data_IF_108271045421
#
_entry.id   IF_108271045421
#
_cell.length_a   1.000
_cell.length_b   1.000
_cell.length_c   1.000
_cell.angle_alpha   90.00
_cell.angle_beta   90.00
_cell.angle_gamma   90.00
#
_symmetry.space_group_name_H-M   'P 1'
#
loop_
_entity.id
_entity.type
_entity.pdbx_description
1 polymer ?
#
# COMPACT_ATOMS: atom_id res chain seq x y z
N UNK A 1 1.41 -21.44 -3.81
CA UNK A 1 1.90 -22.76 -3.61
C UNK A 1 3.72 -22.89 -3.63
N UNK A 2 4.12 -23.41 -2.42
CA UNK A 2 5.69 -23.48 -2.23
C UNK A 2 6.06 -24.56 -2.96
N UNK A 3 6.96 -24.22 -4.39
CA UNK A 3 7.57 -25.27 -4.56
C UNK A 3 8.15 -26.01 -3.49
N UNK A 4 8.77 -27.21 -3.14
CA UNK A 4 9.39 -28.58 -2.40
C UNK A 4 10.50 -28.80 -3.22
N UNK A 5 11.93 -27.83 -3.05
CA UNK A 5 12.80 -28.40 -4.00
C UNK A 5 13.26 -29.45 -2.62
N UNK A 6 13.69 -30.29 -3.38
CA UNK A 6 14.19 -31.55 -2.41
C UNK A 6 15.87 -32.05 -3.33
N UNK A 7 16.53 -32.05 -2.08
CA UNK A 7 18.52 -32.24 -2.85
C UNK A 7 18.42 -33.72 -2.40
N UNK A 8 18.46 -34.03 -3.82
CA UNK A 8 18.98 -36.00 -3.26
C UNK A 8 20.09 -35.86 -2.12
N UNK A 9 19.96 -36.65 -1.11
CA UNK A 9 21.06 -37.52 -0.26
C UNK A 9 20.73 -36.41 0.90
N UNK A 10 19.88 -35.74 1.55
CA UNK A 10 19.98 -35.12 2.18
C UNK A 10 18.53 -35.16 3.36
N UNK A 11 19.05 -35.68 4.38
CA UNK A 11 17.88 -36.25 5.24
C UNK A 11 17.45 -34.91 5.87
N UNK A 12 16.39 -34.44 5.55
CA UNK A 12 15.78 -33.55 6.35
C UNK A 12 15.09 -33.48 7.74
N UNK A 13 15.97 -32.87 9.15
CA UNK A 13 15.68 -32.90 10.02
C UNK A 13 14.06 -32.15 10.34
N UNK A 14 13.46 -31.94 11.08
CA UNK A 14 12.77 -30.76 11.62
C UNK A 14 13.11 -29.73 11.81
N UNK A 15 14.80 -29.16 12.02
CA UNK A 15 15.65 -27.93 11.95
C UNK A 15 16.16 -28.22 10.81
N UNK A 16 15.80 -28.79 9.93
CA UNK A 16 16.04 -28.34 8.44
C UNK A 16 15.44 -26.98 7.43
N UNK A 17 16.67 -25.96 6.87
CA UNK A 17 16.06 -24.60 7.14
C UNK A 17 14.67 -24.76 5.84
N UNK A 18 13.76 -24.39 5.91
CA UNK A 18 13.09 -24.29 4.77
C UNK A 18 13.10 -22.87 3.91
N UNK A 19 13.35 -23.02 2.95
CA UNK A 19 13.28 -21.96 1.90
C UNK A 19 11.59 -21.27 1.81
N UNK A 20 10.60 -20.53 2.74
CA UNK A 20 9.85 -20.02 2.15
C UNK A 20 9.15 -18.69 1.00
N UNK A 21 8.91 -18.98 0.15
CA UNK A 21 8.78 -17.78 -0.67
C UNK A 21 7.68 -17.36 -0.19
N UNK A 22 7.36 -16.24 0.20
CA UNK A 22 6.05 -15.71 0.20
C UNK A 22 5.29 -15.22 -0.28
N UNK A 23 6.08 -14.42 -1.43
CA UNK A 23 5.34 -13.61 -2.54
C UNK A 23 6.63 -14.41 -3.78
N UNK A 24 5.86 -14.42 -4.61
CA UNK A 24 7.23 -14.56 -6.39
C UNK A 24 8.05 -12.91 -6.31
N UNK A 25 7.21 -11.82 -6.10
CA UNK A 25 8.25 -10.44 -6.09
C UNK A 25 9.49 -10.72 -5.35
N UNK A 26 9.51 -11.28 -3.86
CA UNK A 26 10.28 -11.06 -3.00
C UNK A 26 11.54 -10.95 -3.72
N UNK A 27 12.63 -10.18 -3.11
CA UNK A 27 14.45 -10.27 -3.34
C UNK A 27 14.91 -9.37 -1.95
N UNK A 28 16.11 -10.06 -2.39
CA UNK A 28 17.02 -9.11 -0.93
C UNK A 28 16.92 -7.74 -0.57
N UNK A 29 16.16 -7.16 -1.43
CA UNK A 29 16.08 -5.61 -1.61
C UNK A 29 14.60 -5.23 -0.78
N UNK A 30 13.98 -6.57 -0.76
CA UNK A 30 12.40 -6.18 -0.23
C UNK A 30 12.36 -5.59 0.99
N UNK A 31 11.51 -4.39 1.15
CA UNK A 31 11.46 -3.50 2.47
C UNK A 31 10.21 -3.57 3.33
N UNK A 32 9.19 -3.81 2.17
CA UNK A 32 7.81 -3.82 2.65
C UNK A 32 6.79 -4.68 1.64
N UNK A 33 6.30 -5.18 2.50
CA UNK A 33 4.82 -5.95 1.97
C UNK A 33 3.37 -6.14 2.53
N UNK A 34 2.62 -5.13 2.39
CA UNK A 34 1.41 -5.57 2.54
C UNK A 34 0.49 -6.77 1.39
N UNK A 35 -0.09 -7.53 1.47
CA UNK A 35 -0.89 -8.28 0.77
C UNK A 35 -1.84 -8.95 1.35
N UNK A 36 -3.38 -8.28 0.92
CA UNK A 36 -4.75 -8.39 1.80
C UNK A 36 -5.39 -9.80 1.77
N UNK A 37 -4.92 -11.09 0.60
CA UNK A 37 -4.41 -12.41 0.80
C UNK A 37 -3.18 -12.81 1.33
N UNK A 38 -2.50 -12.16 2.09
CA UNK A 38 -1.81 -13.32 2.96
C UNK A 38 -2.28 -14.19 4.00
N UNK A 39 -1.30 -15.23 4.02
CA UNK A 39 -1.73 -16.07 4.91
C UNK A 39 -0.91 -16.10 6.16
N UNK A 40 -0.49 -14.79 6.33
CA UNK A 40 0.06 -14.38 7.81
C UNK A 40 -0.39 -13.44 8.35
N UNK A 41 -1.34 -13.06 8.17
CA UNK A 41 -2.26 -12.50 8.94
C UNK A 41 -3.62 -12.81 9.59
N UNK A 42 -3.24 -12.70 10.87
CA UNK A 42 -4.21 -13.51 11.89
C UNK A 42 -5.13 -12.72 12.58
N UNK A 43 -5.44 -11.96 11.46
CA UNK A 43 -6.92 -11.10 12.42
C UNK A 43 -8.07 -11.48 10.70
N UNK A 44 -9.42 -11.65 11.54
CA UNK A 44 -10.93 -11.67 10.59
C UNK A 44 -11.28 -10.15 10.47
N UNK A 45 -10.95 -9.48 11.19
CA UNK A 45 -11.57 -8.31 10.74
C UNK A 45 -10.49 -7.23 10.68
N UNK A 46 -10.74 -5.76 10.82
CA UNK A 46 -9.68 -4.64 10.68
C UNK A 46 -9.26 -4.56 12.18
N UNK A 47 -7.53 -4.72 12.67
CA UNK A 47 -7.24 -4.29 13.66
C UNK A 47 -7.47 -3.09 14.16
N UNK A 48 -7.31 -2.99 15.51
CA UNK A 48 -7.75 -1.36 16.35
C UNK A 48 -6.70 -0.78 16.02
N UNK A 49 -6.58 0.88 16.28
CA UNK A 49 -5.40 2.13 16.50
C UNK A 49 -4.14 1.45 17.81
N UNK A 50 -2.89 1.14 17.64
CA UNK A 50 -2.20 0.87 17.80
C UNK A 50 -2.02 -0.60 17.52
N UNK A 51 -2.90 -1.24 17.11
CA UNK A 51 -2.39 -2.87 16.80
C UNK A 51 -1.34 -2.95 15.27
N UNK A 52 -0.85 -4.07 15.44
CA UNK A 52 0.32 -3.99 14.32
C UNK A 52 -0.37 -5.27 12.74
N UNK A 53 0.20 -4.74 11.93
CA UNK A 53 -0.41 -5.37 10.85
C UNK A 53 0.93 -5.84 10.15
N UNK A 54 1.44 -7.75 10.09
CA UNK A 54 2.39 -8.14 9.71
C UNK A 54 2.71 -7.72 8.55
N UNK A 55 4.08 -6.90 8.15
CA UNK A 55 5.00 -7.50 7.34
C UNK A 55 5.62 -8.58 6.48
N UNK A 56 4.44 -8.81 5.66
CA UNK A 56 4.78 -10.25 5.30
C UNK A 56 6.46 -10.02 4.04
N UNK A 57 7.00 -9.33 4.40
CA UNK A 57 8.39 -9.43 4.21
C UNK A 57 9.88 -8.80 4.97
N UNK A 58 9.19 -8.52 6.21
CA UNK A 58 9.73 -8.14 7.54
C UNK A 58 11.01 -9.19 7.63
N UNK A 59 11.24 -10.20 7.43
CA UNK A 59 12.15 -10.73 7.61
C UNK A 59 13.96 -10.61 6.03
N UNK A 60 13.32 -9.88 5.15
CA UNK A 60 14.12 -9.39 4.20
C UNK A 60 14.58 -7.44 4.88
N UNK A 61 13.42 -7.19 5.22
CA UNK A 61 14.18 -5.39 6.02
C UNK A 61 14.85 -6.48 7.25
N UNK A 62 14.49 -6.96 8.51
CA UNK A 62 15.70 -7.17 9.52
C UNK A 62 16.99 -8.02 8.58
N UNK A 63 17.28 -8.34 7.84
CA UNK A 63 18.24 -8.91 7.25
C UNK A 63 18.80 -7.47 6.49
N UNK A 64 18.42 -6.04 5.98
CA UNK A 64 18.57 -5.01 5.25
C UNK A 64 19.32 -4.19 6.32
N UNK A 65 18.42 -4.07 7.05
CA UNK A 65 18.44 -2.85 8.60
C UNK A 65 19.42 -3.28 9.44
N UNK A 66 19.88 -4.60 10.02
CA UNK A 66 20.83 -4.97 10.47
C UNK A 66 20.29 -4.50 12.08
N UNK A 67 21.66 -4.82 13.42
CA UNK A 67 21.07 -4.68 14.38
C UNK A 67 20.29 -4.70 15.63
N UNK A 68 19.48 -6.05 15.20
CA UNK A 68 18.51 -6.77 15.94
C UNK A 68 17.21 -5.60 16.00
N UNK A 69 16.62 -5.40 14.78
CA UNK A 69 15.33 -4.46 14.93
C UNK A 69 14.42 -4.83 15.78
N UNK A 70 13.51 -4.22 17.05
CA UNK A 70 12.58 -4.43 17.32
C UNK A 70 11.38 -4.81 16.71
N UNK A 71 10.49 -6.55 16.77
CA UNK A 71 9.38 -6.42 16.00
C UNK A 71 7.91 -5.65 16.30
N UNK A 72 7.96 -4.27 16.61
CA UNK A 72 7.66 -3.04 16.40
C UNK A 72 7.78 -2.45 15.05
N UNK A 73 8.82 -2.03 15.02
CA UNK A 73 9.65 -1.57 13.95
C UNK A 73 9.62 -2.11 12.78
N UNK A 74 9.15 -3.36 12.34
CA UNK A 74 9.38 -4.45 11.31
C UNK A 74 8.02 -4.15 10.76
N UNK A 75 6.67 -4.07 11.70
CA UNK A 75 5.75 -4.53 11.30
C UNK A 75 4.95 -2.97 11.04
N UNK A 76 3.76 -3.07 10.14
CA UNK A 76 2.45 -1.93 9.83
C UNK A 76 2.20 -1.32 11.29
N UNK A 77 1.84 -0.24 11.31
CA UNK A 77 1.16 -0.39 12.47
C UNK A 77 -0.33 1.13 12.30
N UNK A 78 -1.54 0.26 13.12
CA UNK A 78 -2.65 1.47 12.49
C UNK A 78 -2.88 2.38 13.39
N UNK A 79 -2.35 3.65 12.82
CA UNK A 79 -2.60 4.88 13.84
C UNK A 79 -4.16 5.57 13.62
N UNK A 80 -5.16 5.24 13.11
CA UNK A 80 -6.24 5.99 13.01
C UNK A 80 -7.42 4.80 12.66
N UNK A 81 -8.41 4.75 13.42
CA UNK A 81 -9.99 4.11 12.64
C UNK A 81 -11.01 5.17 12.97
N UNK A 82 -11.30 5.48 12.33
CA UNK A 82 -12.48 6.68 12.36
C UNK A 82 -13.68 5.93 12.97
N UNK A 83 -14.35 6.56 14.00
CA UNK A 83 -15.51 5.46 14.64
C UNK A 83 -16.67 6.23 13.75
N UNK A 84 -16.86 7.08 13.27
CA UNK A 84 -18.35 7.22 12.77
C UNK A 84 -18.33 7.03 11.39
N UNK A 85 -18.90 5.84 11.80
CA UNK A 85 -19.68 4.98 10.69
C UNK A 85 -20.81 6.09 9.57
N UNK A 86 -21.04 6.61 9.98
CA UNK A 86 -22.04 7.24 9.14
C UNK A 86 -21.80 8.22 8.09
N UNK A 87 -20.30 8.72 8.49
CA UNK A 87 -19.33 9.64 7.12
C UNK A 87 -18.40 8.73 6.74
N UNK A 88 -17.98 7.54 7.29
CA UNK A 88 -17.00 6.27 6.46
C UNK A 88 -17.52 4.83 7.55
N UNK A 89 -17.42 4.21 6.53
CA UNK A 89 -16.95 2.59 6.92
C UNK A 89 -16.14 1.89 6.40
N UNK A 90 -14.89 1.65 7.13
CA UNK A 90 -13.63 0.67 7.03
C UNK A 90 -14.34 -0.62 7.55
N UNK A 91 -14.05 -1.39 6.34
CA UNK A 91 -13.95 -2.70 6.47
C UNK A 91 -12.68 -3.42 5.50
N UNK A 92 -12.86 -5.03 6.51
CA UNK A 92 -11.74 -6.28 5.53
C UNK A 92 -12.84 -6.82 5.19
N UNK A 93 -12.62 -6.72 3.49
CA UNK A 93 -13.42 -7.79 2.26
C UNK A 93 -13.35 -9.26 3.02
N UNK A 94 -14.13 -10.14 2.03
CA UNK A 94 -14.35 -11.54 1.79
C UNK A 94 -12.94 -12.18 1.49
N UNK A 95 -11.91 -11.35 0.57
CA UNK A 95 -10.30 -11.70 0.44
C UNK A 95 -9.33 -10.83 0.73
N UNK A 96 -9.75 -10.19 1.81
CA UNK A 96 -8.84 -9.49 2.38
C UNK A 96 -8.32 -8.30 2.22
N UNK A 97 -8.84 -7.38 1.47
CA UNK A 97 -8.42 -6.42 1.08
C UNK A 97 -9.14 -5.29 2.19
N UNK A 98 -8.61 -4.02 2.00
CA UNK A 98 -8.95 -3.24 3.27
C UNK A 98 -9.75 -1.95 2.51
N UNK A 99 -10.53 -2.42 2.85
CA UNK A 99 -12.46 -1.24 2.01
C UNK A 99 -12.49 0.13 2.75
N UNK A 100 -12.08 1.18 2.63
CA UNK A 100 -13.03 2.35 2.96
C UNK A 100 -14.29 3.06 2.23
N UNK A 101 -14.80 2.88 2.70
CA UNK A 101 -16.49 3.55 1.99
C UNK A 101 -16.64 4.70 3.09
N UNK A 102 -16.50 5.93 1.91
CA UNK A 102 -16.40 7.49 2.24
C UNK A 102 -17.88 7.86 2.16
N UNK A 103 -18.48 8.72 2.63
CA UNK A 103 -20.18 8.98 2.29
C UNK A 103 -19.74 10.23 1.52
N UNK A 104 -20.54 10.27 0.30
CA UNK A 104 -20.75 12.03 -0.28
C UNK A 104 -21.46 12.62 -0.07
N UNK A 105 -21.78 12.72 0.86
CA UNK A 105 -23.24 13.64 1.25
C UNK A 105 -22.75 14.37 2.99
N UNK A 106 -21.84 13.28 4.00
CA UNK A 106 -21.86 13.89 5.31
C UNK A 106 -20.46 14.46 5.45
N UNK A 107 -20.45 15.85 5.40
CA UNK A 107 -19.30 16.76 5.14
C UNK A 107 -18.41 17.54 6.18
N UNK A 108 -18.38 16.66 7.99
CA UNK A 108 -18.20 17.21 8.74
C UNK A 108 -16.33 16.99 9.43
N UNK A 109 -15.83 15.96 9.04
CA UNK A 109 -14.51 15.85 9.31
C UNK A 109 -13.61 14.89 8.62
N UNK A 110 -12.44 14.85 8.73
CA UNK A 110 -11.70 14.09 7.77
C UNK A 110 -11.72 12.43 8.80
N UNK A 111 -12.24 11.76 8.19
CA UNK A 111 -12.50 9.96 8.24
C UNK A 111 -11.74 8.90 7.58
N UNK A 112 -10.77 8.42 8.08
CA UNK A 112 -9.88 7.44 7.22
C UNK A 112 -9.91 6.13 7.97
N UNK A 113 -9.23 4.92 7.50
CA UNK A 113 -8.52 3.96 8.14
C UNK A 113 -7.24 4.11 7.82
N UNK A 114 -6.03 4.12 8.76
CA UNK A 114 -5.05 4.68 8.27
C UNK A 114 -4.09 3.72 8.86
N UNK A 115 -2.91 3.09 8.40
CA UNK A 115 -1.93 2.45 9.20
C UNK A 115 -0.36 3.03 8.63
N UNK A 116 0.37 3.12 9.18
CA UNK A 116 1.67 3.52 9.15
C UNK A 116 2.60 2.43 8.67
N UNK A 117 3.64 2.18 7.12
CA UNK A 117 4.73 1.74 7.32
C UNK A 117 5.08 1.31 8.46
N UNK A 118 6.28 0.08 8.11
CA UNK A 118 7.04 0.01 9.25
C UNK A 118 8.18 0.76 9.22
N UNK A 119 8.38 1.27 10.51
CA UNK A 119 9.48 2.04 11.26
C UNK A 119 11.34 2.25 10.73
N UNK A 120 10.96 1.17 10.15
CA UNK A 120 12.27 0.38 9.96
C UNK A 120 12.26 0.66 8.83
N UNK A 121 11.39 0.66 7.66
CA UNK A 121 11.51 1.04 6.47
C UNK A 121 11.50 2.50 6.00
N UNK A 122 10.50 3.93 6.73
CA UNK A 122 10.89 4.91 7.00
C UNK A 122 12.44 5.40 7.01
N UNK A 123 12.90 4.63 8.00
CA UNK A 123 14.73 5.18 8.77
C UNK A 123 15.78 4.83 7.48
N UNK A 124 15.21 3.45 7.39
CA UNK A 124 16.09 3.52 6.07
C UNK A 124 16.07 4.00 4.77
N UNK A 125 15.05 4.27 4.34
CA UNK A 125 14.57 5.43 3.01
C UNK A 125 15.10 6.30 3.33
N UNK A 126 15.20 7.20 4.41
CA UNK A 126 15.48 8.68 4.98
C UNK A 126 16.93 8.84 4.93
N UNK A 127 17.64 7.42 5.48
CA UNK A 127 18.96 7.20 5.96
C UNK A 127 19.72 6.92 4.35
N UNK A 128 19.15 6.32 3.61
CA UNK A 128 19.65 6.21 2.14
C UNK A 128 19.13 6.93 1.05
N UNK A 129 19.27 8.23 1.14
CA UNK A 129 18.54 9.14 -0.35
C UNK A 129 19.87 8.77 -1.47
N UNK A 130 20.25 8.31 -1.64
CA UNK A 130 21.32 8.14 -2.65
C UNK A 130 20.38 6.94 -3.37
N UNK A 131 19.63 5.97 -2.82
CA UNK A 131 19.20 5.08 -3.32
C UNK A 131 18.08 5.06 -4.12
N UNK A 132 17.80 3.64 -5.38
CA UNK A 132 16.56 3.94 -5.72
C UNK A 132 15.80 3.31 -5.41
N UNK A 133 14.32 3.12 -5.33
CA UNK A 133 13.04 2.27 -4.92
C UNK A 133 12.22 1.89 -5.68
N UNK A 134 11.80 0.70 -5.69
CA UNK A 134 10.27 0.71 -6.31
C UNK A 134 8.94 0.65 -5.40
N UNK A 135 8.16 1.58 -6.03
CA UNK A 135 7.03 1.77 -4.79
C UNK A 135 6.20 1.33 -5.70
N UNK A 136 4.60 0.11 -5.31
CA UNK A 136 3.43 0.12 -5.94
C UNK A 136 2.66 -0.04 -4.95
N UNK A 137 1.32 0.02 -5.81
CA UNK A 137 -0.09 -0.27 -4.90
C UNK A 137 -1.36 -1.06 -5.97
N UNK A 138 -1.97 -1.80 -5.56
CA UNK A 138 -3.19 -2.58 -6.04
C UNK A 138 -4.36 -2.19 -5.46
N UNK A 139 -5.48 -1.80 -6.09
CA UNK A 139 -6.40 -1.21 -5.37
C UNK A 139 -8.08 -1.43 -6.23
N UNK A 140 -9.07 -1.37 -5.97
CA UNK A 140 -10.45 -1.22 -6.83
C UNK A 140 -10.93 0.17 -6.32
N UNK A 141 -11.58 1.20 -7.12
CA UNK A 141 -12.40 1.84 -6.78
C UNK A 141 -13.80 1.65 -6.76
N UNK A 142 -14.60 1.47 -5.93
CA UNK A 142 -16.11 0.81 -5.59
C UNK A 142 -16.88 2.11 -5.74
N UNK A 143 -16.48 3.37 -5.74
CA UNK A 143 -17.42 4.19 -5.83
C UNK A 143 -16.38 5.52 -5.95
N UNK A 144 -16.90 6.09 -7.20
CA UNK A 144 -16.38 7.27 -7.58
C UNK A 144 -16.83 8.46 -6.72
N UNK A 145 -16.26 9.60 -6.42
CA UNK A 145 -15.91 10.52 -6.01
C UNK A 145 -17.09 11.89 -6.50
N UNK A 146 -17.46 13.00 -5.94
CA UNK A 146 -17.94 14.05 -6.66
C UNK A 146 -17.21 14.90 -7.03
N UNK A 147 -17.50 15.93 -7.78
CA UNK A 147 -17.07 16.99 -8.44
C UNK A 147 -16.26 17.60 -7.68
N UNK A 148 -14.94 18.18 -7.41
CA UNK A 148 -14.26 19.24 -6.74
C UNK A 148 -13.79 18.07 -5.16
N UNK A 149 -14.44 16.85 -5.57
CA UNK A 149 -13.85 16.38 -4.11
C UNK A 149 -12.07 16.44 -4.10
N UNK A 150 -11.75 16.18 -2.58
CA UNK A 150 -10.26 16.64 -2.50
C UNK A 150 -9.77 14.56 -3.35
N UNK A 151 -8.63 15.43 -3.96
CA UNK A 151 -7.68 13.99 -4.31
C UNK A 151 -6.96 13.48 -3.60
N UNK A 152 -7.30 12.30 -2.81
CA UNK A 152 -6.62 11.22 -2.05
C UNK A 152 -5.59 10.68 -2.70
N UNK A 153 -4.88 10.22 -1.68
CA UNK A 153 -3.13 9.60 -1.70
C UNK A 153 -3.63 8.15 -0.85
N UNK A 154 -3.78 7.15 -1.19
CA UNK A 154 -3.90 5.93 -0.58
C UNK A 154 -2.32 5.51 -0.13
N UNK A 155 -2.09 5.52 -0.72
CA UNK A 155 0.10 5.22 -0.18
C UNK A 155 0.85 6.14 -0.68
N UNK A 156 1.36 7.07 0.70
CA UNK A 156 2.56 8.14 0.28
C UNK A 156 3.19 8.20 1.50
N UNK A 157 4.36 9.09 0.98
CA UNK A 157 5.69 8.96 2.04
C UNK A 157 6.00 10.67 1.97
N UNK A 158 5.23 11.77 2.63
CA UNK A 158 5.22 12.82 2.54
C UNK A 158 5.59 13.97 3.88
N UNK A 159 5.76 14.99 4.06
CA UNK A 159 5.92 15.57 5.27
C UNK A 159 4.44 16.01 5.63
N UNK A 160 4.15 16.33 6.43
CA UNK A 160 2.54 16.32 7.17
C UNK A 160 1.89 17.45 6.25
N UNK A 161 2.50 18.38 5.99
CA UNK A 161 1.69 19.60 5.66
C UNK A 161 2.15 20.24 3.96
N UNK A 162 2.67 18.86 3.71
CA UNK A 162 3.73 19.53 2.43
C UNK A 162 3.51 18.17 0.77
N UNK A 163 2.64 17.78 0.78
CA UNK A 163 1.92 16.99 -0.14
C UNK A 163 2.56 16.84 -1.70
N UNK A 164 2.83 18.02 -1.94
CA UNK A 164 4.10 18.58 -3.29
C UNK A 164 4.93 19.16 -2.98
N UNK A 165 5.34 19.70 -1.92
CA UNK A 165 6.35 20.84 -1.60
C UNK A 165 7.53 19.84 -0.81
N UNK A 166 6.97 18.66 -0.01
CA UNK A 166 8.02 17.72 0.78
C UNK A 166 7.72 16.31 0.62
N UNK A 167 8.37 15.54 -0.07
CA UNK A 167 7.91 14.67 -0.72
C UNK A 167 8.59 13.59 -0.93
N UNK A 168 8.30 12.45 -0.69
CA UNK A 168 9.55 11.07 -1.26
C UNK A 168 8.61 10.37 -2.37
N UNK A 169 7.31 10.52 -2.60
CA UNK A 169 6.39 9.63 -3.22
C UNK A 169 4.86 9.53 -2.66
N UNK A 170 3.88 9.69 -3.28
CA UNK A 170 2.61 9.78 -3.23
C UNK A 170 1.76 9.59 -4.47
N UNK A 171 0.33 8.98 -4.13
CA UNK A 171 -0.12 8.42 -4.95
C UNK A 171 -1.72 8.86 -5.07
N UNK A 172 -1.46 9.96 -5.74
CA UNK A 172 -2.74 10.79 -5.99
C UNK A 172 -3.46 10.96 -7.54
N UNK A 173 -4.55 11.08 -7.26
CA UNK A 173 -5.86 10.97 -8.34
C UNK A 173 -5.53 9.23 -8.77
N UNK A 174 -4.84 8.38 -8.07
CA UNK A 174 -3.92 7.42 -8.37
C UNK A 174 -3.07 7.52 -9.79
N UNK A 175 -2.36 8.95 -9.69
CA UNK A 175 -1.46 9.04 -10.62
C UNK A 175 -0.47 8.58 -9.26
N UNK A 176 0.91 8.07 -10.03
CA UNK A 176 2.35 8.06 -9.08
C UNK A 176 3.23 9.34 -9.32
N UNK A 177 3.34 9.95 -8.06
CA UNK A 177 3.84 10.89 -8.50
C UNK A 177 5.66 10.75 -7.63
N UNK A 178 6.74 11.16 -8.13
CA UNK A 178 8.04 10.46 -8.23
C UNK A 178 8.44 11.83 -8.02
N UNK A 179 9.91 12.29 -7.07
CA UNK A 179 10.65 13.80 -7.23
C UNK A 179 11.33 13.48 -8.48
N UNK A 180 11.89 12.53 -9.17
CA UNK A 180 12.09 12.43 -10.74
C UNK A 180 12.18 11.05 -11.33
N UNK A 181 11.71 10.68 -12.42
CA UNK A 181 11.99 9.67 -12.94
C UNK A 181 11.22 8.36 -13.37
N UNK A 182 10.51 7.68 -14.28
CA UNK A 182 9.51 7.37 -14.78
C UNK A 182 8.08 7.18 -14.35
N UNK A 183 7.33 8.04 -14.11
CA UNK A 183 5.87 7.39 -13.51
C UNK A 183 5.31 5.98 -14.79
N UNK A 184 5.14 5.03 -14.28
CA UNK A 184 4.41 4.31 -15.27
C UNK A 184 2.92 4.40 -14.86
N UNK A 185 2.39 5.17 -15.98
CA UNK A 185 0.86 4.59 -15.52
C UNK A 185 0.20 4.02 -16.31
N UNK A 186 -0.21 3.05 -15.95
CA UNK A 186 -1.61 1.66 -16.58
C UNK A 186 -2.44 2.82 -17.28
N UNK A 187 -2.47 3.52 -17.02
CA UNK A 187 -3.91 4.76 -17.45
C UNK A 187 -3.57 6.39 -17.23
N UNK A 188 -3.28 7.49 -18.05
CA UNK A 188 -3.37 8.68 -17.83
C UNK A 188 -4.46 9.20 -17.38
N UNK A 189 -4.90 8.63 -16.28
CA UNK A 189 -6.42 9.00 -15.87
C UNK A 189 -6.17 9.93 -14.76
N UNK A 190 -6.06 11.11 -14.38
CA UNK A 190 -6.02 12.14 -13.82
C UNK A 190 -7.65 11.86 -13.40
N UNK A 191 -7.91 11.73 -11.96
CA UNK A 191 -9.48 11.82 -11.03
C UNK A 191 -9.51 10.06 -11.01
N UNK A 192 -9.54 9.67 -9.63
CA UNK A 192 -10.27 9.14 -8.88
C UNK A 192 -11.92 9.64 -8.27
N UNK A 193 -11.95 11.15 -9.43
CA UNK A 193 -13.40 12.26 -9.69
C UNK A 193 -14.05 12.29 -11.12
N UNK A 194 -13.30 11.11 -12.09
CA UNK A 194 -13.87 11.47 -13.64
C UNK A 194 -15.16 10.46 -13.48
N UNK A 195 -16.32 10.92 -13.78
CA UNK A 195 -17.61 10.37 -13.71
C UNK A 195 -17.71 9.73 -14.53
N UNK A 196 -16.69 9.20 -15.33
CA UNK A 196 -17.10 8.83 -16.53
C UNK A 196 -16.26 6.96 -16.60
N UNK A 197 -16.39 6.79 -15.61
CA UNK A 197 -15.75 5.45 -15.79
C UNK A 197 -16.84 4.26 -14.37
N UNK A 198 -17.20 3.45 -15.43
CA UNK A 198 -17.91 2.30 -14.70
C UNK A 198 -17.25 1.63 -13.16
N UNK A 199 -18.31 2.00 -12.26
CA UNK A 199 -17.26 1.26 -10.74
C UNK A 199 -17.83 -0.06 -10.81
N UNK A 200 -17.51 -1.24 -9.90
CA UNK A 200 -16.02 -1.30 -9.48
C UNK A 200 -15.09 -1.18 -10.87
N UNK A 201 -13.53 -0.83 -10.54
CA UNK A 201 -12.93 -0.93 -11.49
C UNK A 201 -11.41 -1.46 -11.03
N UNK A 202 -10.80 -2.44 -11.11
CA UNK A 202 -9.03 -2.67 -10.87
C UNK A 202 -8.25 -1.49 -11.16
N UNK A 203 -7.32 -1.27 -10.14
CA UNK A 203 -5.95 -0.16 -10.28
C UNK A 203 -4.98 -0.76 -9.95
N UNK A 204 -3.52 -0.12 -10.77
CA UNK A 204 -2.42 -1.00 -10.47
C UNK A 204 -1.87 0.19 -10.80
N UNK A 205 -0.52 0.59 -9.64
CA UNK A 205 0.50 2.03 -9.83
C UNK A 205 1.35 1.98 -9.58
N UNK A 206 2.66 1.80 -10.25
CA UNK A 206 3.95 1.43 -9.73
C UNK A 206 5.12 3.11 -9.90
N UNK A 207 5.76 3.07 -9.25
CA UNK A 207 6.64 4.66 -9.44
C UNK A 207 7.99 4.32 -9.14
N UNK A 208 9.28 4.63 -9.77
CA UNK A 208 10.67 4.72 -9.25
C UNK A 208 10.90 6.09 -8.46
N UNK A 209 11.76 6.16 -7.80
CA UNK A 209 11.99 7.11 -6.75
C UNK A 209 13.42 7.22 -6.61
N UNK A 210 14.31 8.22 -7.05
CA UNK A 210 15.65 8.21 -7.10
C UNK A 210 16.07 9.27 -6.48
N UNK A 211 15.51 10.54 -5.94
CA UNK A 211 15.99 11.21 -4.94
C UNK A 211 14.25 12.26 -4.40
N UNK A 212 14.75 13.14 -3.52
CA UNK A 212 13.73 13.41 -2.56
C UNK A 212 13.44 14.91 -3.06
N UNK A 213 12.22 15.58 -2.87
CA UNK A 213 12.04 16.48 -3.54
C UNK A 213 12.07 17.80 -2.12
N UNK A 214 12.42 19.23 -2.23
CA UNK A 214 12.10 20.51 -1.53
C UNK A 214 12.90 19.67 -0.44
N UNK A 215 12.59 20.42 1.26
CA UNK A 215 13.39 19.75 2.29
C UNK A 215 13.46 18.23 2.22
N UNK A 216 12.37 17.59 1.48
CA UNK A 216 12.57 16.00 1.96
C UNK A 216 11.39 15.81 2.56
N UNK A 217 10.90 14.82 3.20
CA UNK A 217 10.66 14.05 4.31
C UNK A 217 11.32 13.38 5.47
N UNK A 218 11.56 13.70 7.03
CA UNK A 218 12.63 13.19 7.59
C UNK A 218 11.94 11.94 8.66
N UNK A 219 12.66 11.62 9.69
CA UNK A 219 12.47 10.34 10.16
C UNK A 219 11.05 10.48 11.08
N UNK A 220 10.92 12.18 11.69
CA UNK A 220 9.43 12.12 11.95
C UNK A 220 7.65 12.39 11.04
N UNK A 221 8.42 11.34 9.93
CA UNK A 221 7.11 11.81 8.73
C UNK A 221 7.08 10.16 8.68
N UNK A 222 6.00 9.64 8.08
CA UNK A 222 5.37 8.89 7.96
C UNK A 222 5.17 7.99 6.56
N UNK A 223 5.72 6.76 6.34
CA UNK A 223 4.99 6.17 5.13
C UNK A 223 3.44 5.68 5.48
N UNK A 224 2.56 6.39 4.80
CA UNK A 224 0.59 5.75 5.15
C UNK A 224 0.32 5.35 3.96
N UNK A 225 -0.54 4.28 4.59
CA UNK A 225 -1.75 3.57 3.60
C UNK A 225 -2.63 4.24 4.22
N UNK A 226 -3.72 4.65 3.30
CA UNK A 226 -5.43 4.66 3.76
C UNK A 226 -6.42 4.79 2.96
N UNK A 227 -7.62 4.05 3.73
CA UNK A 227 -8.57 4.32 2.96
C UNK A 227 -9.31 5.44 3.64
N UNK A 228 -10.24 6.62 2.85
CA UNK A 228 -11.00 7.47 3.38
C UNK A 228 -9.41 8.86 3.33
N UNK A 229 -9.82 9.78 4.20
CA UNK A 229 -9.42 11.17 3.88
C UNK A 229 -8.67 11.26 5.32
N UNK A 230 -6.93 11.94 5.08
CA UNK A 230 -6.22 12.39 5.79
C UNK A 230 -4.79 12.61 5.55
N UNK A 231 -3.93 13.45 6.54
CA UNK A 231 -2.58 13.75 6.15
C UNK A 231 -2.86 15.34 5.34
N UNK A 232 -1.47 15.74 4.53
CA UNK A 232 -1.80 16.25 3.35
C UNK A 232 -2.73 16.75 2.67
N UNK A 233 -3.84 15.85 2.98
CA UNK A 233 -5.01 15.53 1.83
C UNK A 233 -6.48 15.77 2.61
N UNK A 234 -6.40 16.23 3.67
CA UNK A 234 -7.74 16.82 4.40
C UNK A 234 -8.44 18.06 4.12
N UNK A 235 -8.10 18.82 3.09
CA UNK A 235 -9.30 19.72 2.64
C UNK A 235 -10.69 19.47 1.61
N UNK A 236 -10.96 20.73 0.60
CA UNK A 236 -12.24 21.00 0.65
C UNK A 236 -12.93 19.58 0.27
N UNK A 237 -14.09 19.22 0.16
CA UNK A 237 -15.02 18.11 -0.15
C UNK A 237 -14.25 16.99 1.17
N UNK A 238 -13.88 16.76 2.06
CA UNK A 238 -13.20 16.24 3.39
C UNK A 238 -14.06 14.65 3.53
N UNK A 239 -15.15 14.34 2.80
CA UNK A 239 -15.50 13.23 2.42
C UNK A 239 -15.74 12.72 1.20
N UNK A 240 -15.84 13.88 0.31
CA UNK A 240 -16.85 13.09 -1.01
C UNK A 240 -15.78 12.44 -1.77
N UNK A 241 -14.69 11.78 -1.15
CA UNK A 241 -14.01 11.25 -2.11
C UNK A 241 -14.21 9.77 -2.26
N UNK A 242 -13.38 9.19 -3.47
CA UNK A 242 -14.07 8.18 -3.62
C UNK A 242 -13.35 6.57 -2.51
N UNK A 243 -14.73 5.87 -3.23
CA UNK A 243 -14.10 4.60 -1.86
C UNK A 243 -13.48 3.62 -2.37
N UNK A 244 -12.88 2.83 -2.00
CA UNK A 244 -11.70 2.29 -2.67
C UNK A 244 -11.04 1.08 -1.28
N UNK A 245 -11.09 0.16 -2.12
CA UNK A 245 -10.26 -0.86 -1.25
C UNK A 245 -8.18 -1.39 -1.70
N UNK A 246 -7.67 -1.70 -0.37
CA UNK A 246 -5.92 -1.58 -0.87
C UNK A 246 -6.34 -2.89 -0.73
N UNK A 247 -5.64 -3.61 -1.72
CA UNK A 247 -5.04 -5.48 -1.66
C UNK A 247 -3.96 -5.17 -1.38
N UNK A 248 -2.71 -4.49 -1.86
CA UNK A 248 -1.03 -5.05 -1.85
C UNK A 248 -0.60 -3.36 -2.08
N UNK A 249 0.53 -3.07 -1.43
CA UNK A 249 1.13 -2.37 -1.91
C UNK A 249 2.77 -2.88 -1.21
N UNK A 250 3.78 -2.51 -1.85
CA UNK A 250 5.25 -3.12 -1.76
C UNK A 250 6.46 -1.62 -2.10
N UNK A 251 6.79 -1.91 -1.08
CA UNK A 251 8.25 -1.41 -1.57
C UNK A 251 9.82 -1.91 -1.17
N UNK A 252 10.60 -1.63 -2.32
CA UNK A 252 11.67 -2.08 -2.66
C UNK A 252 12.88 -1.42 -3.20
N UNK A 253 14.09 -1.35 -2.10
CA UNK A 253 15.34 -0.78 -2.71
C UNK A 253 15.66 -1.21 -3.73
N UNK A 254 16.05 -1.20 -4.70
CA UNK A 254 16.73 -1.18 -6.41
C UNK A 254 18.09 -1.26 -6.22
N UNK A 255 18.73 -0.55 -5.45
CA UNK A 255 19.62 -0.50 -5.29
C UNK A 255 20.73 -1.76 -4.29
N UNK A 256 20.18 -2.27 -3.53
CA UNK A 256 20.13 -3.22 -2.59
C UNK A 256 19.98 -4.49 -3.88
N UNK A 257 18.98 -4.50 -4.38
CA UNK A 257 18.48 -5.74 -4.86
C UNK A 257 19.18 -5.96 -6.59
N UNK A 258 19.46 -5.10 -7.27
CA UNK A 258 20.35 -4.96 -8.38
C UNK A 258 18.64 -4.73 -9.56
N UNK A 259 17.80 -5.17 -9.14
CA UNK A 259 16.92 -4.86 -9.90
C UNK A 259 16.74 -3.69 -10.66
N UNK A 260 16.21 -3.79 -12.34
CA UNK A 260 15.59 -2.69 -12.68
C UNK A 260 14.37 -2.30 -12.83
N UNK A 261 14.16 -1.30 -12.48
CA UNK A 261 12.15 -0.40 -12.53
C UNK A 261 11.60 -1.69 -13.41
N UNK A 262 11.87 -1.26 -14.72
CA UNK A 262 11.16 -2.02 -15.56
C UNK A 262 10.84 -3.98 -15.11
N UNK A 263 12.28 -4.33 -14.90
CA UNK A 263 11.99 -5.73 -14.26
C UNK A 263 10.58 -6.00 -12.93
N UNK A 264 11.36 -5.29 -12.33
CA UNK A 264 10.37 -5.12 -10.99
C UNK A 264 8.79 -5.24 -11.07
N UNK A 265 8.36 -3.82 -11.85
CA UNK A 265 7.44 -3.69 -12.88
C UNK A 265 6.40 -4.42 -13.45
N UNK A 266 7.47 -5.62 -14.45
CA UNK A 266 6.96 -6.60 -15.04
C UNK A 266 6.49 -7.85 -14.33
N UNK A 267 7.31 -7.88 -13.11
CA UNK A 267 6.82 -9.02 -12.26
C UNK A 267 5.41 -8.48 -11.89
N UNK A 268 5.46 -7.11 -10.55
CA UNK A 268 4.41 -7.02 -10.14
C UNK A 268 2.76 -6.78 -11.47
N UNK A 269 3.19 -6.22 -12.09
CA UNK A 269 2.19 -6.15 -13.06
C UNK A 269 2.02 -7.65 -13.44
N UNK A 270 2.17 -8.41 -13.83
CA UNK A 270 2.04 -10.00 -14.04
C UNK A 270 1.37 -10.92 -12.87
N UNK A 271 1.87 -10.41 -11.73
CA UNK A 271 0.77 -10.94 -10.81
C UNK A 271 -0.16 -10.22 -10.24
N UNK A 272 -0.75 -8.74 -10.33
CA UNK A 272 -1.98 -7.91 -10.52
C UNK A 272 -2.29 -8.84 -11.65
N UNK A 273 -2.45 -8.85 -12.88
CA UNK A 273 -3.25 -9.05 -13.59
C UNK A 273 -3.99 -10.68 -13.49
N UNK A 274 -2.61 -11.39 -12.93
CA UNK A 274 -3.19 -12.84 -12.63
C UNK A 274 -4.12 -12.70 -11.16
N UNK A 275 -3.81 -11.95 -10.22
CA UNK A 275 -4.68 -11.94 -8.71
C UNK A 275 -5.77 -11.60 -9.27
N UNK A 276 -6.43 -10.58 -10.00
CA UNK A 276 -7.72 -10.32 -11.17
C UNK A 276 -8.39 -10.71 -12.20
N UNK A 277 -7.83 -11.35 -12.75
CA UNK A 277 -8.33 -12.24 -13.84
C UNK A 277 -9.55 -13.76 -12.85
N UNK A 278 -10.07 -13.94 -13.42
CA UNK A 278 -10.73 -15.74 -13.36
C UNK A 278 -10.27 -16.46 -12.77
N UNK A 279 -10.58 -16.31 -11.39
CA UNK A 279 -9.68 -17.62 -10.56
C UNK A 279 -8.67 -17.15 -9.36
N UNK A 280 -8.54 -15.87 -9.97
CA UNK A 280 -7.25 -14.94 -9.33
C UNK A 280 -7.91 -14.64 -7.70
N UNK A 281 -6.69 -14.43 -7.20
CA UNK A 281 -6.48 -14.45 -5.35
C UNK A 281 -8.13 -13.30 -4.99
N UNK A 282 -8.15 -12.13 -5.91
CA UNK A 282 -8.77 -11.02 -5.73
C UNK A 282 -9.97 -11.33 -6.47
N UNK A 283 -10.15 -11.88 -7.26
CA UNK A 283 -11.24 -11.97 -8.39
C UNK A 283 -12.91 -11.97 -7.84
N UNK A 284 -13.33 -11.13 -8.33
CA UNK A 284 -15.06 -11.49 -7.44
C UNK A 284 -15.33 -11.36 -6.34
N UNK A 285 -13.77 -10.31 -5.63
CA UNK A 285 -14.24 -10.27 -4.12
C UNK A 285 -15.84 -9.66 -3.51
N UNK A 286 -15.92 -10.00 -2.40
CA UNK A 286 -17.35 -9.40 -2.03
C UNK A 286 -17.21 -8.67 -1.09
N UNK A 287 -17.57 -7.68 -0.85
CA UNK A 287 -17.49 -6.77 -0.03
C UNK A 287 -19.24 -5.50 0.42
N UNK A 288 -18.88 -4.93 0.98
CA UNK A 288 -20.19 -4.16 1.54
C UNK A 288 -20.44 -2.98 0.44
N UNK A 289 -21.52 -3.04 -0.57
CA UNK A 289 -21.80 -1.75 -1.26
C UNK A 289 -21.30 -0.11 -0.60
N UNK A 290 -20.97 0.62 -1.32
CA UNK A 290 -20.98 1.87 -0.78
C UNK A 290 -21.79 2.98 -0.82
N UNK A 291 -23.14 2.31 -1.59
CA UNK A 291 -24.29 3.02 -1.74
C UNK A 291 -25.31 2.48 -0.32
N UNK A 292 -24.36 1.91 0.71
CA UNK A 292 -25.09 1.56 2.30
C UNK A 292 -25.02 2.89 3.24
N UNK A 293 -23.77 3.97 2.32
CA UNK A 293 -23.55 4.99 3.26
C UNK A 293 -23.66 5.99 2.64
N UNK A 294 -24.68 7.14 2.47
CA UNK A 294 -25.36 8.29 1.60
C UNK A 294 -23.87 9.23 0.66
#
# INVERSE_FOLDING_TARGET
MGRLIRLHGVNLTEDAPRIITRDPIESNGSLMLFDGGSVDYGFNGLPDAGEAIPNVLSHYLKSIVGGNPSNASLNFTVANKSPNSSAFLAERTLKGGIHGINSLTNQSEAVNYKWLGPEAVRDWIVANPNHSYYISYWGVVTRVGVDNAAEQSPFHFTSQFGATNNFHFHFQGGKADSAISPTYYTDNVNDDHFSGRPTPYTRYSAVQIASMTGNGVTATDNIALLVGIGDAWQSFNINAGASRILYRAYIEDLSISGRSFNTVNDIDTALYAAAFSEGGKFYNDSYTSPSSIP
#
